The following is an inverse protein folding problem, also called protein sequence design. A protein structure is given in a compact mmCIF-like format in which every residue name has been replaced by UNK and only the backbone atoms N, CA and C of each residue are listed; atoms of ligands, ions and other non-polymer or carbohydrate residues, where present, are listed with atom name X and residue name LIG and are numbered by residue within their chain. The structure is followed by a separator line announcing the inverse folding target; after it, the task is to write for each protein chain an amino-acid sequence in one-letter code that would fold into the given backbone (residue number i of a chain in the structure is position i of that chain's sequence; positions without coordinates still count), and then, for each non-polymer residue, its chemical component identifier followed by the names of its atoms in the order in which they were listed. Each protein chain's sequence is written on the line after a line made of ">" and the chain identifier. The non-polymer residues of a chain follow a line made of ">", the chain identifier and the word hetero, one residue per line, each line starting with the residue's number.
data_IF_338516284300
#
_entry.id   IF_338516284300
#
_cell.length_a   1.000
_cell.length_b   1.000
_cell.length_c   1.000
_cell.angle_alpha   90.00
_cell.angle_beta   90.00
_cell.angle_gamma   90.00
#
_symmetry.space_group_name_H-M   'P 1'
#
loop_
_entity.id
_entity.type
_entity.pdbx_description
1 polymer ?
#
# COMPACT_ATOMS: atom_id res chain seq x y z
N UNK A 1 -70.42 23.05 13.06
CA UNK A 1 -69.73 24.32 13.12
C UNK A 1 -68.51 24.00 11.92
N UNK A 2 -69.18 25.07 10.80
CA UNK A 2 -68.15 25.31 9.43
C UNK A 2 -66.80 25.61 9.59
N UNK A 3 -66.02 25.22 9.55
CA UNK A 3 -64.61 24.92 9.75
C UNK A 3 -63.67 25.84 9.09
N UNK A 4 -63.36 27.18 9.09
CA UNK A 4 -63.06 28.28 8.04
C UNK A 4 -61.62 27.61 7.95
N UNK A 5 -61.23 27.72 6.64
CA UNK A 5 -60.58 27.07 6.11
C UNK A 5 -59.75 28.75 5.70
N UNK A 6 -58.04 28.66 6.48
CA UNK A 6 -57.43 29.79 6.02
C UNK A 6 -56.69 29.33 4.90
N UNK A 7 -57.08 30.26 3.84
CA UNK A 7 -56.22 30.16 2.57
C UNK A 7 -55.24 30.78 2.85
N UNK A 8 -53.82 30.71 2.28
CA UNK A 8 -52.39 30.43 2.37
C UNK A 8 -52.14 31.57 1.16
N UNK A 9 -51.37 32.77 1.60
CA UNK A 9 -50.85 33.37 0.80
C UNK A 9 -49.81 33.13 -0.03
N UNK A 10 -49.70 33.34 -1.41
CA UNK A 10 -48.59 33.28 -1.88
C UNK A 10 -47.08 33.80 -1.21
N UNK A 11 -47.47 34.52 -0.52
CA UNK A 11 -45.89 35.93 0.22
C UNK A 11 -46.03 34.78 1.13
N UNK A 12 -46.45 34.17 1.81
CA UNK A 12 -46.20 33.34 2.80
C UNK A 12 -45.14 32.16 2.60
N UNK A 13 -46.12 31.76 1.58
CA UNK A 13 -45.27 30.26 0.96
C UNK A 13 -43.94 30.85 0.74
N UNK A 14 -43.39 31.88 -0.44
CA UNK A 14 -42.53 32.10 -0.85
C UNK A 14 -41.64 32.39 0.04
N UNK A 15 -42.14 33.27 1.34
CA UNK A 15 -41.23 33.37 2.26
C UNK A 15 -40.54 31.85 3.61
N UNK A 16 -41.79 31.19 3.35
CA UNK A 16 -41.29 29.66 3.89
C UNK A 16 -39.84 28.98 3.21
N UNK A 17 -40.03 29.21 2.15
CA UNK A 17 -39.04 28.51 0.97
C UNK A 17 -37.81 29.26 0.88
N UNK A 18 -37.91 30.10 1.23
CA UNK A 18 -36.66 31.11 1.02
C UNK A 18 -35.78 30.61 2.85
N UNK A 19 -36.17 30.82 3.40
CA UNK A 19 -36.23 30.55 5.02
C UNK A 19 -35.26 29.12 4.52
N UNK A 20 -36.55 28.34 4.42
CA UNK A 20 -35.46 26.64 4.23
C UNK A 20 -34.48 26.72 3.04
N UNK A 21 -35.08 27.47 2.23
CA UNK A 21 -33.29 27.35 1.34
C UNK A 21 -32.10 28.43 1.90
N UNK A 22 -32.76 29.07 2.61
CA UNK A 22 -31.19 29.30 3.36
C UNK A 22 -30.55 28.77 4.43
N UNK A 23 -31.41 27.65 5.01
CA UNK A 23 -30.79 26.92 6.26
C UNK A 23 -30.33 25.92 5.81
N UNK A 24 -31.14 25.16 4.40
CA UNK A 24 -30.35 23.94 3.36
C UNK A 24 -29.00 24.38 3.13
N UNK A 25 -29.18 25.68 2.53
CA UNK A 25 -27.79 26.32 2.22
C UNK A 25 -26.75 26.60 3.05
N UNK A 26 -26.98 26.52 4.53
CA UNK A 26 -26.09 26.66 4.99
C UNK A 26 -25.54 25.65 6.10
N UNK A 27 -26.69 24.62 5.79
CA UNK A 27 -25.96 23.73 6.79
C UNK A 27 -25.39 22.15 5.84
N UNK A 28 -25.83 22.30 4.63
CA UNK A 28 -25.38 20.99 3.42
C UNK A 28 -23.74 21.43 3.48
N UNK A 29 -23.08 22.48 3.46
CA UNK A 29 -21.91 22.26 3.55
C UNK A 29 -21.28 21.75 4.64
N UNK A 30 -21.69 22.12 5.83
CA UNK A 30 -21.73 22.08 7.56
C UNK A 30 -21.31 20.37 7.57
N UNK A 31 -22.78 19.86 6.98
CA UNK A 31 -22.74 18.13 7.41
C UNK A 31 -22.08 17.54 6.42
N UNK A 32 -21.84 17.88 5.23
CA UNK A 32 -20.47 17.30 4.50
C UNK A 32 -19.32 17.26 5.25
N UNK A 33 -18.83 18.55 5.49
CA UNK A 33 -17.32 18.63 6.17
C UNK A 33 -17.55 17.64 7.81
N UNK A 34 -18.63 17.87 8.55
CA UNK A 34 -18.71 16.92 9.56
C UNK A 34 -18.42 15.53 8.99
N UNK A 35 -19.52 15.17 8.33
CA UNK A 35 -19.00 13.22 7.54
C UNK A 35 -17.42 13.08 7.22
N UNK A 36 -16.54 13.94 6.62
CA UNK A 36 -15.72 13.58 6.43
C UNK A 36 -14.80 13.53 7.34
N UNK A 37 -14.99 14.39 8.57
CA UNK A 37 -14.53 14.58 9.64
C UNK A 37 -14.15 13.62 10.02
N UNK A 38 -15.58 13.02 10.66
CA UNK A 38 -15.91 11.91 11.19
C UNK A 38 -15.51 10.51 10.68
N UNK A 39 -15.35 10.18 9.16
CA UNK A 39 -14.57 8.97 8.48
C UNK A 39 -13.21 9.45 8.49
N UNK A 40 -12.17 10.90 8.49
CA UNK A 40 -11.15 10.46 8.64
C UNK A 40 -10.96 10.13 10.13
N UNK A 41 -11.98 10.25 11.16
CA UNK A 41 -11.49 9.63 12.44
C UNK A 41 -11.65 7.87 12.60
N UNK A 42 -12.43 7.36 11.37
CA UNK A 42 -12.49 6.25 11.36
C UNK A 42 -11.37 5.75 10.75
N UNK A 43 -10.57 6.37 9.87
CA UNK A 43 -9.58 5.57 8.66
C UNK A 43 -8.76 5.99 9.86
N UNK A 44 -8.17 6.50 10.75
CA UNK A 44 -7.31 6.98 11.83
C UNK A 44 -7.59 5.77 12.93
N UNK A 45 -8.49 5.78 13.32
CA UNK A 45 -9.03 4.44 14.68
C UNK A 45 -8.69 2.83 13.69
N UNK A 46 -9.16 2.75 12.24
CA UNK A 46 -8.73 1.62 11.73
C UNK A 46 -7.21 0.97 11.55
N UNK A 47 -6.62 2.63 11.63
CA UNK A 47 -5.19 2.09 10.96
C UNK A 47 -4.34 2.00 12.81
N UNK A 48 -5.04 2.43 13.83
CA UNK A 48 -4.20 2.41 15.18
C UNK A 48 -5.00 0.64 15.48
N UNK A 49 -6.10 0.30 14.86
CA UNK A 49 -5.94 -1.44 15.49
C UNK A 49 -5.05 -2.05 14.52
N UNK A 50 -4.56 -1.63 13.29
CA UNK A 50 -3.60 -2.75 12.48
C UNK A 50 -2.18 -2.54 13.32
N UNK A 51 -2.31 -0.88 13.76
CA UNK A 51 -0.75 -1.39 14.59
C UNK A 51 -0.88 -1.81 16.06
N UNK A 52 -1.89 -1.82 16.43
CA UNK A 52 -1.81 -2.69 17.62
C UNK A 52 -1.86 -4.45 17.39
N UNK A 53 -2.49 -4.46 16.54
CA UNK A 53 -2.10 -5.52 15.54
C UNK A 53 -0.94 -6.23 15.16
N UNK A 54 -0.10 -5.31 14.90
CA UNK A 54 1.16 -5.72 14.67
C UNK A 54 1.60 -5.84 15.62
N UNK A 55 1.55 -5.06 17.29
CA UNK A 55 2.23 -4.69 18.11
C UNK A 55 1.95 -6.06 19.09
N UNK A 56 0.91 -5.83 19.02
CA UNK A 56 0.52 -7.79 19.39
C UNK A 56 1.03 -8.84 18.86
N UNK A 57 1.21 -9.36 18.03
CA UNK A 57 1.84 -10.29 16.75
C UNK A 57 3.41 -9.91 17.22
N UNK A 58 3.95 -8.81 17.60
CA UNK A 58 5.32 -9.08 17.91
C UNK A 58 5.80 -9.04 19.17
N UNK A 59 4.71 -8.97 20.01
CA UNK A 59 4.31 -9.38 21.45
C UNK A 59 4.69 -10.83 21.60
N UNK A 60 3.96 -11.72 21.10
CA UNK A 60 3.94 -12.86 20.84
C UNK A 60 5.09 -13.68 20.21
N UNK A 61 5.19 -13.26 18.93
CA UNK A 61 6.23 -13.78 17.97
C UNK A 61 7.47 -13.31 18.40
N UNK A 62 7.64 -11.98 18.80
CA UNK A 62 9.19 -11.76 18.89
C UNK A 62 9.56 -11.40 17.43
N UNK A 63 8.83 -10.65 16.66
CA UNK A 63 9.13 -10.22 15.13
C UNK A 63 7.92 -9.67 14.95
N UNK A 64 8.25 -8.28 13.90
CA UNK A 64 7.29 -7.83 12.91
C UNK A 64 6.76 -8.91 12.38
N UNK A 65 5.32 -9.10 11.43
CA UNK A 65 4.66 -9.79 11.02
C UNK A 65 5.83 -9.95 9.65
N UNK A 66 5.81 -11.04 8.88
CA UNK A 66 6.62 -10.82 7.53
C UNK A 66 5.45 -10.28 6.34
N UNK A 67 6.09 -9.21 6.01
CA UNK A 67 5.70 -8.94 4.72
C UNK A 67 6.41 -9.39 3.36
N UNK A 68 5.72 -10.75 2.70
CA UNK A 68 6.18 -11.34 1.60
C UNK A 68 6.20 -12.76 2.46
N UNK A 69 5.33 -13.32 2.88
CA UNK A 69 5.41 -15.09 3.50
C UNK A 69 4.24 -15.50 2.77
N UNK A 70 4.31 -17.22 3.12
CA UNK A 70 3.66 -18.08 2.93
C UNK A 70 4.23 -19.23 2.12
N UNK A 71 3.39 -20.35 1.60
CA UNK A 71 4.40 -21.18 0.87
C UNK A 71 5.11 -21.00 -0.65
N UNK A 72 5.90 -21.84 -0.73
CA UNK A 72 6.75 -22.08 -2.17
C UNK A 72 6.79 -22.88 -2.72
N UNK A 73 6.75 -23.55 -3.82
CA UNK A 73 7.09 -24.18 -5.11
C UNK A 73 8.28 -25.10 -4.72
N UNK A 74 8.60 -25.45 -3.35
CA UNK A 74 9.65 -26.75 -3.03
C UNK A 74 10.85 -26.27 -3.60
N UNK A 75 11.94 -27.36 -3.57
CA UNK A 75 13.87 -26.72 -3.57
C UNK A 75 13.93 -26.18 -4.80
N UNK A 76 13.40 -26.12 -5.88
CA UNK A 76 13.79 -24.85 -7.15
C UNK A 76 13.01 -23.89 -7.16
N UNK A 77 12.27 -22.92 -5.83
CA UNK A 77 11.79 -21.83 -5.76
C UNK A 77 11.84 -20.94 -6.83
N UNK A 78 10.34 -21.20 -7.27
CA UNK A 78 10.01 -20.05 -8.90
C UNK A 78 9.82 -18.23 -8.04
N UNK A 79 10.61 -17.59 -9.19
CA UNK A 79 10.28 -16.51 -9.14
C UNK A 79 8.69 -16.07 -8.49
N UNK A 80 8.73 -15.47 -7.57
CA UNK A 80 8.06 -14.57 -6.74
C UNK A 80 7.05 -14.12 -7.40
N UNK A 81 6.94 -13.55 -9.22
CA UNK A 81 6.30 -13.21 -10.32
C UNK A 81 6.15 -13.89 -11.21
N UNK A 82 6.25 -15.09 -11.24
CA UNK A 82 6.21 -16.20 -11.86
C UNK A 82 4.37 -16.56 -12.00
N UNK A 83 3.25 -16.27 -12.08
CA UNK A 83 2.12 -16.03 -12.58
C UNK A 83 0.92 -16.09 -11.35
N UNK A 84 0.35 -15.07 -11.29
CA UNK A 84 -0.72 -14.47 -10.49
C UNK A 84 -1.82 -15.94 -10.11
N UNK A 85 -2.61 -16.48 -11.19
CA UNK A 85 -3.45 -17.33 -10.70
C UNK A 85 -3.06 -19.55 -10.61
N UNK A 86 -2.40 -19.43 -9.83
CA UNK A 86 -1.66 -20.62 -9.79
C UNK A 86 -2.60 -21.20 -8.71
N UNK A 87 -2.34 -22.71 -8.79
CA UNK A 87 -3.50 -23.14 -7.84
C UNK A 87 -2.83 -23.87 -6.32
N UNK A 88 -1.72 -23.79 -6.56
CA UNK A 88 -0.73 -24.51 -5.57
C UNK A 88 0.51 -24.18 -4.92
N UNK A 89 0.17 -22.74 -4.67
CA UNK A 89 0.97 -21.90 -3.77
C UNK A 89 0.69 -20.56 -3.90
N UNK A 90 0.33 -19.42 -3.12
CA UNK A 90 0.89 -17.90 -3.09
C UNK A 90 2.56 -17.67 -2.98
N UNK A 91 3.12 -18.41 -3.56
CA UNK A 91 4.64 -18.44 -3.89
C UNK A 91 5.22 -16.65 -2.93
N UNK A 92 5.03 -16.87 -1.83
CA UNK A 92 5.76 -16.31 -1.07
C UNK A 92 5.64 -14.38 -1.13
N UNK A 93 3.99 -14.58 -2.03
CA UNK A 93 3.74 -13.19 -1.85
C UNK A 93 2.55 -12.78 -0.65
N UNK A 94 2.54 -13.64 0.49
CA UNK A 94 1.49 -13.10 1.56
C UNK A 94 1.62 -11.62 2.16
N UNK A 95 0.88 -10.60 1.94
CA UNK A 95 0.95 -9.72 2.78
C UNK A 95 1.11 -9.60 4.57
N UNK A 96 1.95 -8.83 5.33
CA UNK A 96 1.96 -8.68 6.77
C UNK A 96 0.51 -8.66 7.12
N UNK A 97 -1.10 -8.15 6.34
CA UNK A 97 -1.95 -8.48 7.02
C UNK A 97 -3.12 -9.76 6.96
N UNK A 98 -2.23 -11.00 6.27
CA UNK A 98 -2.62 -12.14 6.81
C UNK A 98 -2.31 -12.76 7.88
N UNK A 99 -0.81 -12.14 8.36
CA UNK A 99 -0.14 -12.31 9.96
C UNK A 99 -1.17 -11.73 10.86
N UNK A 100 -1.75 -10.77 10.90
CA UNK A 100 -2.54 -9.89 12.05
C UNK A 100 -3.76 -10.08 11.73
N UNK A 101 -4.31 -11.10 11.20
CA UNK A 101 -5.85 -11.34 11.40
C UNK A 101 -6.21 -11.96 12.57
N UNK A 102 -5.39 -12.73 13.23
CA UNK A 102 -5.89 -12.94 14.42
C UNK A 102 -5.99 -11.87 15.32
N UNK A 103 -5.76 -10.96 15.54
CA UNK A 103 -5.18 -10.16 16.25
C UNK A 103 -5.93 -8.53 15.89
N UNK A 104 -6.70 -8.89 14.91
CA UNK A 104 -7.88 -7.96 14.41
C UNK A 104 -9.10 -8.38 13.90
N UNK A 105 -9.13 -8.83 15.25
CA UNK A 105 -11.01 -9.94 15.15
C UNK A 105 -11.35 -10.68 13.83
N UNK A 106 -10.26 -10.90 12.97
CA UNK A 106 -10.59 -11.94 12.19
C UNK A 106 -10.10 -13.24 12.03
N UNK A 107 -9.86 -14.10 13.43
CA UNK A 107 -9.55 -15.40 13.43
C UNK A 107 -10.23 -16.51 12.45
N UNK A 108 -11.58 -16.31 12.48
CA UNK A 108 -12.35 -17.35 11.16
C UNK A 108 -11.51 -17.19 10.09
N UNK A 109 -11.05 -16.02 9.38
CA UNK A 109 -10.26 -15.48 7.63
C UNK A 109 -9.55 -16.33 8.21
N UNK A 110 -8.53 -16.59 9.15
CA UNK A 110 -7.09 -16.55 9.40
C UNK A 110 -7.25 -18.05 9.67
N UNK A 111 -8.06 -18.93 10.40
CA UNK A 111 -8.29 -20.55 10.09
C UNK A 111 -8.74 -21.14 9.09
N UNK A 112 -9.42 -20.52 7.86
CA UNK A 112 -9.66 -20.70 6.66
C UNK A 112 -8.52 -20.43 6.02
N UNK A 113 -7.45 -19.61 6.11
CA UNK A 113 -6.06 -19.88 5.30
C UNK A 113 -5.30 -20.48 5.69
N UNK A 114 -5.18 -20.30 7.09
CA UNK A 114 -3.80 -21.17 7.76
C UNK A 114 -4.17 -23.22 7.47
N UNK A 115 -5.00 -23.45 7.69
CA UNK A 115 -5.50 -24.90 7.06
C UNK A 115 -6.14 -25.10 5.85
N UNK A 116 -5.77 -26.08 5.07
CA UNK A 116 -6.63 -26.67 4.01
C UNK A 116 -7.83 -26.38 3.94
N UNK A 117 -8.13 -25.43 2.46
CA UNK A 117 -9.90 -25.25 2.47
C UNK A 117 -10.51 -26.35 1.49
N UNK A 118 -11.61 -27.03 1.91
CA UNK A 118 -12.23 -27.98 0.64
C UNK A 118 -13.26 -27.56 -0.20
N UNK A 119 -13.28 -26.28 -0.18
CA UNK A 119 -14.31 -25.73 -1.02
C UNK A 119 -13.99 -24.42 -1.79
N UNK A 120 -14.53 -24.11 -2.79
CA UNK A 120 -14.55 -23.43 -3.61
C UNK A 120 -14.90 -21.47 -3.02
N UNK A 121 -14.94 -20.51 -3.85
CA UNK A 121 -15.27 -19.36 -3.15
C UNK A 121 -17.51 -19.52 -3.82
N UNK A 122 -17.89 -20.45 -4.52
CA UNK A 122 -18.93 -20.48 -5.43
C UNK A 122 -19.67 -21.85 -3.94
N UNK A 123 -18.86 -22.29 -2.86
CA UNK A 123 -19.39 -23.37 -2.10
C UNK A 123 -19.34 -24.60 -2.78
N UNK A 124 -19.28 -24.65 -3.84
CA UNK A 124 -18.85 -26.00 -4.40
C UNK A 124 -17.19 -26.88 -3.87
N UNK A 125 -17.97 -28.39 -3.56
CA UNK A 125 -16.47 -29.16 -2.93
C UNK A 125 -15.56 -29.34 -3.47
N UNK A 126 -14.04 -29.12 -3.47
CA UNK A 126 -12.73 -29.12 -4.20
C UNK A 126 -11.96 -29.89 -3.57
N UNK A 127 -11.68 -31.05 -5.09
CA UNK A 127 -10.68 -32.20 -4.09
C UNK A 127 -9.22 -31.98 -5.40
N UNK A 128 -7.98 -31.98 -5.01
CA UNK A 128 -7.86 -31.48 -3.86
C UNK A 128 -7.78 -30.31 -2.94
N UNK A 129 -8.49 -30.36 -1.88
CA UNK A 129 -8.39 -29.21 -1.24
C UNK A 129 -7.54 -28.34 -1.38
N UNK A 130 -7.46 -27.07 -1.23
CA UNK A 130 -6.05 -26.00 -1.55
C UNK A 130 -5.88 -25.97 -0.43
N UNK A 131 -4.51 -25.82 -0.63
CA UNK A 131 -3.19 -26.04 0.66
C UNK A 131 -3.51 -25.06 1.62
N UNK A 132 -2.65 -25.49 2.76
CA UNK A 132 -2.76 -24.36 4.09
C UNK A 132 -1.82 -23.11 2.98
N UNK A 133 -2.05 -21.98 3.73
CA UNK A 133 -1.73 -20.80 3.49
C UNK A 133 -1.98 -20.15 1.83
N UNK A 134 -2.87 -20.34 1.19
CA UNK A 134 -3.50 -20.60 -0.07
C UNK A 134 -2.78 -20.72 -1.58
N UNK A 135 -3.89 -20.63 -2.81
CA UNK A 135 -3.05 -20.61 -3.92
C UNK A 135 -2.39 -19.47 -4.35
N UNK A 136 -2.60 -19.29 -5.89
CA UNK A 136 -2.15 -17.73 -6.35
C UNK A 136 -2.46 -16.76 -5.84
N UNK A 137 -2.18 -15.72 -5.61
CA UNK A 137 -2.82 -14.71 -4.94
C UNK A 137 -4.00 -13.37 -6.20
N UNK A 138 -4.28 -13.93 -7.34
CA UNK A 138 -5.46 -13.78 -8.56
C UNK A 138 -6.49 -14.68 -8.41
N UNK A 139 -6.33 -15.60 -7.59
CA UNK A 139 -7.75 -17.06 -7.53
C UNK A 139 -9.21 -15.88 -6.70
N UNK A 140 -9.71 -15.81 -7.91
CA UNK A 140 -11.14 -15.27 -7.86
C UNK A 140 -11.45 -16.32 -6.42
N UNK A 141 -11.65 -17.75 -7.20
CA UNK A 141 -12.15 -19.34 -6.49
C UNK A 141 -11.91 -19.76 -5.27
N UNK A 142 -11.25 -19.09 -4.17
CA UNK A 142 -10.50 -19.19 -3.23
C UNK A 142 -11.17 -17.85 -1.72
N UNK A 143 -12.01 -18.33 -1.68
CA UNK A 143 -13.26 -17.38 -0.86
C UNK A 143 -12.28 -16.25 -0.07
N UNK A 144 -11.14 -17.01 0.82
CA UNK A 144 -10.27 -15.94 1.82
C UNK A 144 -9.93 -14.54 1.07
N UNK A 145 -9.64 -15.04 -0.32
CA UNK A 145 -9.06 -13.73 -1.10
C UNK A 145 -9.98 -12.45 -1.36
N UNK A 146 -11.26 -12.96 -1.41
CA UNK A 146 -12.18 -11.82 -2.04
C UNK A 146 -13.50 -11.39 -0.85
N UNK A 147 -12.38 -12.07 0.86
CA UNK A 147 -13.25 -11.22 1.61
C UNK A 147 -12.86 -10.13 2.32
N UNK A 148 -13.72 -9.03 2.17
CA UNK A 148 -13.47 -7.49 2.27
C UNK A 148 -13.20 -6.91 4.16
N UNK A 149 -12.13 -6.64 4.74
CA UNK A 149 -11.81 -6.64 6.14
C UNK A 149 -12.69 -5.12 6.50
N UNK A 150 -13.44 -4.73 7.38
CA UNK A 150 -13.63 -3.49 7.68
C UNK A 150 -12.08 -2.85 8.01
N UNK A 151 -11.84 -3.12 8.96
CA UNK A 151 -10.11 -2.80 9.73
C UNK A 151 -9.37 -2.72 8.71
N UNK A 152 -9.26 -3.20 7.30
CA UNK A 152 -8.29 -2.31 6.09
C UNK A 152 -9.18 -1.87 5.36
N UNK A 153 -10.18 -1.24 5.85
CA UNK A 153 -10.36 0.08 4.53
C UNK A 153 -10.89 1.48 5.49
N UNK A 154 -10.69 2.25 4.97
CA UNK A 154 -10.37 3.80 4.94
C UNK A 154 -11.97 4.41 4.63
N UNK A 155 -12.99 4.82 5.84
CA UNK A 155 -14.24 4.86 5.27
C UNK A 155 -14.00 5.99 4.07
N UNK A 156 -13.33 7.00 3.92
CA UNK A 156 -13.28 7.96 2.95
C UNK A 156 -13.17 7.45 1.57
N UNK A 157 -12.72 5.75 1.22
CA UNK A 157 -12.34 5.69 0.12
C UNK A 157 -13.34 5.10 -0.18
N UNK A 158 -14.06 5.46 -1.86
CA UNK A 158 -15.23 4.98 -1.93
C UNK A 158 -15.48 3.48 -3.15
N UNK A 159 -14.24 2.78 -3.46
CA UNK A 159 -13.45 1.87 -3.73
C UNK A 159 -14.32 0.55 -2.63
N UNK A 160 -15.24 0.05 -3.66
CA UNK A 160 -16.28 -1.32 -3.10
C UNK A 160 -16.53 -2.31 -4.13
N UNK A 161 -16.25 -3.66 -3.91
CA UNK A 161 -16.55 -4.95 -4.56
C UNK A 161 -15.74 -5.18 -5.75
N UNK A 162 -16.34 -6.06 -6.89
CA UNK A 162 -15.86 -6.48 -7.84
C UNK A 162 -14.94 -5.06 -8.39
N UNK A 163 -14.01 -5.27 -9.32
CA UNK A 163 -12.62 -6.48 -9.49
C UNK A 163 -11.70 -6.82 -8.64
N UNK A 164 -11.90 -6.03 -7.57
CA UNK A 164 -10.88 -6.25 -6.07
C UNK A 164 -11.08 -8.01 -6.02
N UNK A 165 -10.15 -8.24 -5.33
CA UNK A 165 -10.23 -9.49 -4.54
C UNK A 165 -9.67 -9.13 -3.10
N UNK A 166 -10.82 -8.71 -2.48
CA UNK A 166 -10.55 -7.29 -1.32
C UNK A 166 -9.96 -6.07 -1.15
N UNK A 167 -10.38 -5.66 -0.86
CA UNK A 167 -9.68 -4.07 -0.84
C UNK A 167 -8.40 -3.51 0.24
N UNK A 168 -7.59 -3.53 0.31
CA UNK A 168 -6.95 -2.21 1.55
C UNK A 168 -6.92 -0.82 1.46
N UNK A 169 -6.92 -0.18 2.20
CA UNK A 169 -6.31 1.13 2.41
C UNK A 169 -4.63 1.29 3.41
N UNK A 170 -3.94 0.45 3.52
CA UNK A 170 -2.73 0.25 4.16
C UNK A 170 -2.07 -0.50 3.99
N UNK A 171 -0.81 0.19 3.84
CA UNK A 171 0.64 -0.65 2.99
C UNK A 171 1.31 -0.65 4.36
N UNK A 172 2.62 -1.33 4.13
CA UNK A 172 3.65 -1.29 5.02
C UNK A 172 5.15 -0.71 3.93
N UNK A 173 5.41 0.21 4.85
CA UNK A 173 6.71 1.59 4.60
C UNK A 173 7.68 0.38 4.36
N UNK A 174 8.44 0.27 3.05
CA UNK A 174 9.86 -0.46 2.54
C UNK A 174 10.25 0.55 2.41
N UNK A 175 10.48 2.10 2.92
CA UNK A 175 11.58 3.17 2.85
C UNK A 175 11.56 3.71 1.33
N UNK A 176 12.75 4.32 1.06
CA UNK A 176 12.69 5.84 0.82
C UNK A 176 13.67 4.84 -0.73
N UNK A 177 13.74 3.83 -0.87
CA UNK A 177 14.05 3.83 -1.92
C UNK A 177 13.12 2.19 -2.79
N UNK A 178 12.88 2.53 -3.64
CA UNK A 178 11.97 1.37 -4.50
C UNK A 178 12.94 0.36 -4.90
N UNK A 179 13.84 0.21 -5.23
CA UNK A 179 15.27 -0.23 -5.71
C UNK A 179 15.41 -1.48 -4.55
N UNK A 180 15.18 -2.80 -5.17
CA UNK A 180 15.02 -4.51 -4.93
C UNK A 180 14.06 -4.52 -3.84
N UNK A 181 13.03 -3.65 -3.68
CA UNK A 181 11.90 -3.38 -2.59
C UNK A 181 10.59 -4.56 -2.95
N UNK A 182 10.63 -5.01 -4.71
CA UNK A 182 9.98 -5.95 -4.70
C UNK A 182 10.41 -7.01 -4.32
N UNK A 183 11.65 -7.59 -4.40
CA UNK A 183 13.14 -8.66 -4.17
C UNK A 183 13.11 -8.83 -2.04
N UNK A 184 12.57 -9.79 -1.70
CA UNK A 184 13.30 -9.91 -0.25
C UNK A 184 14.35 -9.96 0.16
N UNK A 185 15.00 -10.21 1.10
CA UNK A 185 16.45 -9.84 1.69
C UNK A 185 17.19 -11.41 1.57
N UNK A 186 18.02 -11.43 0.96
CA UNK A 186 19.12 -12.24 0.46
C UNK A 186 20.03 -12.59 1.47
N UNK A 187 19.95 -13.51 2.00
CA UNK A 187 20.99 -13.75 3.37
C UNK A 187 21.66 -15.18 2.72
N UNK A 188 23.39 -14.36 2.62
CA UNK A 188 24.65 -15.09 2.07
C UNK A 188 24.74 -16.58 2.39
N UNK A 189 24.29 -16.42 3.87
CA UNK A 189 24.72 -17.94 4.75
C UNK A 189 23.58 -18.74 4.74
N UNK A 190 22.69 -18.44 3.95
CA UNK A 190 21.53 -19.33 3.38
C UNK A 190 21.91 -20.16 2.26
N UNK A 191 22.53 -19.52 1.29
CA UNK A 191 22.92 -19.88 -0.02
C UNK A 191 23.99 -20.62 0.32
N UNK A 192 25.19 -20.52 1.05
CA UNK A 192 26.54 -21.00 1.63
C UNK A 192 25.81 -22.95 2.17
N UNK A 193 24.56 -22.81 2.54
CA UNK A 193 24.12 -23.71 3.07
C UNK A 193 22.98 -24.57 2.37
N UNK A 194 22.82 -24.23 0.50
CA UNK A 194 22.76 -24.96 -0.07
C UNK A 194 20.74 -24.50 -0.43
N UNK A 195 20.53 -22.83 0.44
CA UNK A 195 18.77 -22.64 0.29
C UNK A 195 18.62 -22.24 -1.03
N UNK A 196 17.45 -22.71 -1.52
CA UNK A 196 17.28 -22.25 -2.83
C UNK A 196 16.38 -21.03 -2.49
N UNK A 197 16.67 -19.97 -2.87
CA UNK A 197 15.80 -18.78 -2.53
C UNK A 197 15.51 -18.30 -3.71
N UNK A 198 14.31 -17.99 -4.22
CA UNK A 198 13.84 -17.72 -5.74
C UNK A 198 14.15 -16.31 -6.50
N UNK A 199 15.43 -16.21 -6.06
CA UNK A 199 15.99 -14.88 -7.24
C UNK A 199 17.14 -16.18 -7.89
N UNK A 200 17.00 -15.73 -9.43
CA UNK A 200 18.23 -16.58 -9.49
C UNK A 200 19.85 -15.76 -9.96
N UNK A 201 20.75 -17.18 -10.08
CA UNK A 201 22.29 -16.99 -9.95
C UNK A 201 23.01 -15.80 -9.83
N UNK A 202 23.16 -15.10 -8.69
CA UNK A 202 24.24 -15.17 -8.32
C UNK A 202 24.09 -14.47 -6.82
N UNK A 203 24.38 -15.51 -5.78
CA UNK A 203 23.77 -15.13 -4.64
C UNK A 203 24.52 -14.12 -3.37
N UNK A 204 25.72 -13.77 -4.06
CA UNK A 204 26.11 -13.22 -3.05
C UNK A 204 26.33 -11.28 -3.36
N UNK A 205 26.47 -11.24 -4.80
CA UNK A 205 26.24 -10.11 -5.19
C UNK A 205 25.11 -9.55 -4.78
N UNK A 206 23.94 -10.50 -4.78
CA UNK A 206 22.46 -9.91 -4.96
C UNK A 206 22.35 -9.78 -2.95
N UNK A 207 22.70 -10.24 -2.36
CA UNK A 207 22.25 -10.05 -0.86
C UNK A 207 23.26 -9.05 -0.48
N UNK A 208 24.74 -8.70 -0.85
CA UNK A 208 25.50 -7.18 -0.83
C UNK A 208 24.61 -6.32 -1.67
N UNK A 209 23.54 -6.16 -2.37
CA UNK A 209 23.35 -5.50 -2.81
C UNK A 209 22.02 -4.67 -2.39
N UNK A 210 21.28 -5.96 -2.03
CA UNK A 210 19.86 -6.08 -1.16
C UNK A 210 20.18 -5.75 0.09
N UNK A 211 21.16 -5.28 1.03
CA UNK A 211 21.89 -5.05 1.83
C UNK A 211 21.84 -3.48 1.86
N UNK A 212 21.98 -2.96 0.73
CA UNK A 212 22.26 -1.31 1.22
C UNK A 212 21.32 -1.03 0.77
N UNK A 213 19.98 -1.37 -0.45
CA UNK A 213 18.46 -0.19 -0.41
C UNK A 213 17.37 -0.80 -0.06
N UNK A 214 17.69 -2.00 1.30
CA UNK A 214 16.34 -1.98 2.24
C UNK A 214 16.76 -1.31 3.37
N UNK A 215 15.85 0.25 2.93
CA UNK A 215 16.04 0.63 3.81
C UNK A 215 14.61 1.40 4.88
N UNK A 216 13.56 0.57 4.66
CA UNK A 216 12.14 0.77 5.18
C UNK A 216 12.25 -0.13 6.75
N UNK A 217 11.13 -0.06 7.25
CA UNK A 217 10.94 -0.89 8.82
C UNK A 217 10.82 -2.06 7.91
N UNK A 218 9.73 -2.50 6.91
CA UNK A 218 9.64 -3.70 6.76
C UNK A 218 10.50 -3.99 5.26
N UNK A 219 11.17 -5.33 5.39
CA UNK A 219 11.33 -5.48 4.55
C UNK A 219 11.17 -6.74 3.88
N UNK A 220 10.75 -7.22 2.90
CA UNK A 220 10.35 -8.14 1.78
C UNK A 220 11.02 -9.59 2.25
N UNK A 221 10.39 -10.35 2.35
CA UNK A 221 10.75 -12.01 3.00
C UNK A 221 11.32 -11.93 3.83
N UNK A 222 11.22 -11.09 5.15
CA UNK A 222 12.61 -10.75 5.93
C UNK A 222 11.78 -10.43 7.65
N UNK A 223 12.52 -11.64 8.41
CA UNK A 223 11.83 -11.24 9.58
C UNK A 223 12.46 -10.24 10.24
N UNK A 224 11.89 -9.14 10.58
CA UNK A 224 12.46 -8.11 11.20
C UNK A 224 11.77 -7.83 12.45
N UNK A 225 12.55 -7.19 13.19
CA UNK A 225 12.24 -6.97 14.55
C UNK A 225 12.24 -5.25 14.91
N UNK A 226 11.39 -5.19 15.97
CA UNK A 226 11.51 -3.60 17.04
C UNK A 226 13.18 -3.27 17.02
N UNK A 227 14.01 -3.84 17.51
CA UNK A 227 15.62 -3.54 17.76
C UNK A 227 16.22 -3.30 16.58
N UNK A 228 15.46 -3.83 15.43
CA UNK A 228 16.32 -3.53 13.82
C UNK A 228 15.96 -1.91 13.47
N UNK A 229 15.31 -1.54 14.23
CA UNK A 229 14.87 -0.07 13.66
C UNK A 229 15.57 1.06 14.60
N UNK A 230 16.78 1.26 14.18
CA UNK A 230 17.93 2.09 14.72
C UNK A 230 17.60 3.83 15.08
N UNK A 231 17.07 4.11 14.23
CA UNK A 231 16.53 5.51 14.04
C UNK A 231 15.41 6.11 15.19
N UNK A 232 15.22 5.19 15.67
CA UNK A 232 13.65 5.35 16.95
C UNK A 232 12.66 4.52 16.46
N UNK A 233 11.76 4.18 16.75
CA UNK A 233 10.51 3.78 16.92
C UNK A 233 9.17 4.94 16.56
N UNK A 234 9.61 5.89 17.04
CA UNK A 234 8.64 7.15 17.05
C UNK A 234 8.74 8.35 15.87
N UNK A 235 9.93 7.87 15.10
CA UNK A 235 10.66 8.64 14.11
C UNK A 235 11.44 7.73 12.88
N UNK A 236 10.34 6.30 13.12
CA UNK A 236 10.29 5.78 11.77
C UNK A 236 8.86 5.31 11.51
N UNK A 237 8.46 5.49 10.15
CA UNK A 237 7.30 5.24 9.71
C UNK A 237 7.21 3.08 9.58
N UNK A 238 5.94 2.80 9.90
CA UNK A 238 5.45 1.50 9.90
C UNK A 238 4.96 1.31 8.90
N UNK A 239 4.02 1.69 8.21
CA UNK A 239 2.81 1.99 7.36
C UNK A 239 2.19 3.26 7.23
N UNK A 240 1.96 2.63 5.55
CA UNK A 240 1.11 4.26 5.46
C UNK A 240 -0.19 3.71 4.35
N UNK A 241 -1.41 4.96 4.50
CA UNK A 241 -2.87 4.82 3.93
C UNK A 241 -2.07 4.57 2.70
N UNK A 242 -2.99 4.12 1.82
CA UNK A 242 -3.12 4.08 -0.10
C UNK A 242 -4.41 4.19 -0.14
N UNK A 243 -4.76 4.78 -1.26
CA UNK A 243 -5.75 5.44 -2.08
C UNK A 243 -6.07 3.79 -2.96
N UNK A 244 -7.41 3.44 -2.79
CA UNK A 244 -7.71 1.96 -3.59
C UNK A 244 -7.79 2.77 -5.36
N UNK A 245 -7.76 2.08 -6.31
CA UNK A 245 -8.25 2.33 -7.66
C UNK A 245 -9.40 2.20 -8.09
N UNK A 246 -10.10 3.32 -8.75
CA UNK A 246 -11.48 3.56 -9.03
C UNK A 246 -11.93 3.26 -10.33
N UNK A 247 -10.94 2.98 -11.00
CA UNK A 247 -11.07 2.78 -12.46
C UNK A 247 -11.22 3.72 -13.22
N UNK A 248 -10.57 5.30 -12.65
CA UNK A 248 -10.56 6.64 -13.48
C UNK A 248 -8.99 7.15 -13.97
N UNK A 249 -8.60 6.35 -14.20
CA UNK A 249 -7.08 6.58 -14.10
C UNK A 249 -6.53 7.43 -13.63
N UNK A 250 -6.69 8.05 -11.78
CA UNK A 250 -5.78 8.67 -11.16
C UNK A 250 -4.46 8.32 -10.91
N UNK A 251 -3.49 9.06 -11.16
CA UNK A 251 -1.98 9.10 -10.56
C UNK A 251 -1.59 8.45 -9.75
N UNK A 252 -2.54 7.98 -8.77
CA UNK A 252 -1.59 7.98 -7.63
C UNK A 252 -2.34 6.31 -7.31
N UNK A 253 -3.40 5.62 -8.19
CA UNK A 253 -3.83 4.36 -7.92
C UNK A 253 -4.22 3.54 -9.02
N UNK A 254 -3.65 4.47 -10.23
CA UNK A 254 -3.30 3.52 -11.77
C UNK A 254 -2.15 3.89 -12.30
N UNK A 255 -1.56 2.94 -12.85
CA UNK A 255 -0.07 2.97 -13.73
C UNK A 255 -0.57 2.27 -15.50
N UNK A 256 0.16 3.64 -15.87
CA UNK A 256 0.70 3.94 -17.50
C UNK A 256 1.37 2.06 -18.14
N UNK A 257 0.74 1.81 -18.55
CA UNK A 257 1.44 0.43 -19.45
C UNK A 257 1.82 0.55 -21.21
N UNK A 258 0.81 1.74 -21.81
CA UNK A 258 1.72 1.64 -23.07
C UNK A 258 3.21 1.46 -24.06
N UNK A 259 3.64 1.09 -24.90
CA UNK A 259 5.16 1.09 -25.14
C UNK A 259 5.95 2.23 -24.61
N UNK A 260 5.11 3.29 -25.17
CA UNK A 260 5.69 5.24 -24.64
C UNK A 260 6.25 4.54 -22.83
N UNK A 261 5.78 4.13 -22.34
CA UNK A 261 5.99 4.34 -21.17
C UNK A 261 6.43 3.19 -20.43
N UNK A 262 6.68 1.88 -21.23
CA UNK A 262 7.09 1.00 -20.72
C UNK A 262 7.60 -0.05 -22.01
N UNK A 263 8.99 0.34 -22.94
CA UNK A 263 9.18 -0.55 -23.46
C UNK A 263 9.79 -2.01 -22.58
N UNK A 264 9.29 -2.65 -23.49
CA UNK A 264 9.84 -4.00 -23.27
C UNK A 264 11.76 -4.46 -22.89
N UNK A 265 12.31 -3.54 -23.12
CA UNK A 265 13.65 -3.40 -22.64
C UNK A 265 13.69 -2.89 -21.26
N UNK A 266 12.82 -2.56 -20.56
CA UNK A 266 12.86 -2.47 -19.01
C UNK A 266 13.23 -0.43 -18.19
N UNK A 267 13.56 0.08 -19.40
CA UNK A 267 13.51 1.58 -19.25
C UNK A 267 12.80 2.58 -17.96
N UNK A 268 11.72 2.29 -18.21
CA UNK A 268 10.56 2.69 -17.16
C UNK A 268 11.48 2.06 -15.60
N UNK A 269 11.69 1.32 -15.02
CA UNK A 269 12.27 1.38 -13.88
C UNK A 269 12.86 2.04 -13.51
N UNK A 270 14.11 1.96 -14.85
CA UNK A 270 15.33 2.55 -14.24
C UNK A 270 15.15 4.14 -14.60
N UNK A 271 14.52 4.66 -15.35
CA UNK A 271 14.15 6.28 -15.28
C UNK A 271 13.29 6.59 -13.82
N UNK A 272 12.45 5.69 -13.40
CA UNK A 272 11.93 6.22 -12.44
C UNK A 272 12.54 6.23 -10.98
N UNK A 273 13.70 5.25 -11.07
CA UNK A 273 14.94 5.13 -9.88
C UNK A 273 16.06 6.56 -9.96
N UNK A 274 16.26 7.02 -11.29
CA UNK A 274 17.16 8.13 -11.91
C UNK A 274 16.32 9.56 -11.41
N UNK A 275 14.84 9.82 -11.55
CA UNK A 275 14.43 10.32 -11.28
C UNK A 275 12.64 10.08 -10.77
N UNK A 276 12.36 10.31 -9.55
CA UNK A 276 11.16 10.00 -8.57
C UNK A 276 9.98 10.62 -9.20
N UNK A 277 9.79 11.60 -9.77
CA UNK A 277 9.54 12.37 -10.96
C UNK A 277 9.38 12.12 -12.20
N UNK A 278 9.56 10.60 -12.87
CA UNK A 278 9.82 10.87 -13.95
C UNK A 278 8.35 10.67 -15.13
N UNK A 279 7.27 10.45 -14.01
CA UNK A 279 6.16 9.91 -14.96
C UNK A 279 4.81 11.18 -15.09
N UNK A 280 5.87 12.46 -14.35
CA UNK A 280 4.78 13.34 -14.20
C UNK A 280 4.66 14.32 -15.84
N UNK A 281 5.33 14.30 -16.01
CA UNK A 281 5.70 14.21 -18.04
C UNK A 281 3.99 13.45 -18.55
N UNK A 282 3.75 12.55 -18.37
CA UNK A 282 2.67 11.71 -18.86
C UNK A 282 1.13 11.90 -18.18
N UNK A 283 1.33 13.14 -17.09
CA UNK A 283 0.36 13.24 -16.86
C UNK A 283 -0.75 14.51 -17.38
N UNK A 284 -1.88 13.97 -17.56
CA UNK A 284 -2.73 15.20 -18.26
C UNK A 284 -2.80 16.71 -17.89
N UNK A 285 -2.25 17.50 -18.88
CA UNK A 285 -1.77 18.51 -18.69
C UNK A 285 -3.37 19.75 -18.21
N UNK A 286 -4.39 19.16 -18.91
CA UNK A 286 -5.97 19.75 -18.33
C UNK A 286 -6.26 19.45 -16.79
N UNK A 287 -5.44 18.31 -16.58
CA UNK A 287 -6.26 17.20 -15.55
C UNK A 287 -4.98 16.58 -14.77
N UNK A 288 -4.19 17.32 -14.05
CA UNK A 288 -2.71 16.77 -13.52
C UNK A 288 -3.15 15.43 -12.59
N UNK A 289 -4.43 15.27 -12.16
CA UNK A 289 -4.69 14.07 -11.40
C UNK A 289 -4.80 12.99 -11.74
N UNK A 290 -4.83 13.04 -13.30
CA UNK A 290 -5.39 11.93 -13.61
C UNK A 290 -4.04 11.68 -15.17
N UNK A 291 -3.52 10.57 -15.72
CA UNK A 291 -3.35 10.46 -16.59
C UNK A 291 -3.93 10.94 -17.95
N UNK A 292 -2.74 11.00 -19.45
CA UNK A 292 -3.12 11.23 -20.19
C UNK A 292 -4.06 10.12 -20.71
N UNK A 293 -5.25 10.81 -21.88
CA UNK A 293 -5.97 9.18 -22.30
C UNK A 293 -5.05 8.35 -22.87
N UNK A 294 -5.43 7.01 -22.84
CA UNK A 294 -4.81 6.05 -23.35
C UNK A 294 -3.73 5.38 -22.44
N UNK A 295 -2.91 6.36 -21.85
CA UNK A 295 -1.27 5.77 -21.05
C UNK A 295 -1.61 4.26 -20.35
N UNK A 296 -3.18 4.62 -19.55
CA UNK A 296 -3.45 3.89 -18.60
C UNK A 296 -3.84 2.71 -18.74
N UNK A 297 -3.27 1.34 -19.28
CA UNK A 297 -3.36 0.22 -19.91
C UNK A 297 -4.87 -0.51 -19.02
N UNK A 298 -5.20 -1.14 -20.23
CA UNK A 298 -6.24 -2.31 -19.38
C UNK A 298 -5.31 -3.50 -18.83
N UNK A 299 -5.40 -3.58 -17.78
CA UNK A 299 -4.81 -4.33 -16.23
C UNK A 299 -6.29 -5.40 -16.40
N UNK A 300 -5.18 -6.61 -16.02
CA UNK A 300 -6.63 -7.63 -15.41
C UNK A 300 -7.11 -7.07 -14.37
N UNK A 301 -8.50 -7.36 -14.41
CA UNK A 301 -9.53 -6.55 -13.60
C UNK A 301 -8.83 -6.41 -12.24
N UNK A 302 -7.93 -7.42 -11.37
CA UNK A 302 -7.70 -7.55 -10.25
C UNK A 302 -6.58 -6.46 -9.77
N UNK A 303 -5.66 -5.95 -11.04
CA UNK A 303 -4.46 -5.28 -10.79
C UNK A 303 -4.37 -3.98 -11.11
N UNK A 304 -4.53 -3.43 -9.98
CA UNK A 304 -5.18 -1.94 -9.28
C UNK A 304 -4.54 -1.27 -8.09
N UNK A 305 -4.15 -0.70 -7.50
CA UNK A 305 -3.84 -0.17 -6.34
C UNK A 305 -4.62 -0.79 -5.24
N UNK A 306 -4.32 -0.88 -4.09
CA UNK A 306 -4.90 -1.75 -3.31
C UNK A 306 -5.85 -2.97 -3.58
N UNK A 307 -5.84 -3.08 -4.50
CA UNK A 307 -7.23 -4.54 -4.76
C UNK A 307 -7.03 -5.92 -4.60
N UNK A 308 -5.71 -6.28 -3.78
CA UNK A 308 -5.73 -7.54 -2.80
C UNK A 308 -4.96 -7.33 -1.60
N UNK A 309 -5.29 -7.51 -0.54
CA UNK A 309 -5.09 -6.85 0.52
C UNK A 309 -4.52 -7.93 1.27
N UNK A 310 -4.09 -8.84 0.76
CA UNK A 310 -3.15 -10.12 0.92
C UNK A 310 -1.82 -10.44 -0.20
N UNK A 311 -1.79 -9.86 -1.09
CA UNK A 311 -0.92 -9.70 -1.94
C UNK A 311 0.56 -8.49 -1.92
N UNK A 312 1.65 -8.88 -1.10
CA UNK A 312 2.60 -7.99 -1.08
C UNK A 312 3.32 -7.38 -1.56
N UNK A 313 3.17 -7.58 -2.95
CA UNK A 313 3.56 -6.19 -4.03
C UNK A 313 3.18 -5.07 -4.17
N UNK A 314 4.23 -3.83 -4.27
CA UNK A 314 4.04 -2.56 -4.09
C UNK A 314 2.68 -2.19 -4.24
N UNK A 315 2.20 -2.22 -5.64
CA UNK A 315 0.62 -1.87 -6.16
C UNK A 315 0.10 -1.94 -4.56
N UNK A 316 -0.05 -2.80 -4.51
CA UNK A 316 -0.98 -3.64 -2.97
C UNK A 316 -1.16 -3.61 -1.55
N UNK A 317 0.17 -3.35 -1.16
CA UNK A 317 0.56 -3.13 0.30
C UNK A 317 1.65 -2.83 0.30
N UNK A 318 2.23 -1.97 -0.04
CA UNK A 318 3.77 -1.40 0.50
C UNK A 318 3.49 0.43 -0.25
N UNK A 319 4.43 0.89 0.87
CA UNK A 319 4.11 3.10 0.37
C UNK A 319 5.99 2.79 0.62
N UNK A 320 6.22 3.45 -0.05
CA UNK A 320 7.37 4.59 -0.33
C UNK A 320 7.37 6.16 0.03
N UNK A 321 8.39 6.56 1.10
CA UNK A 321 8.60 7.28 1.30
C UNK A 321 9.82 8.12 0.46
N UNK A 322 9.23 8.61 -0.56
CA UNK A 322 10.59 9.30 -1.75
C UNK A 322 9.26 10.84 -2.12
N UNK A 323 8.60 10.69 -2.72
CA UNK A 323 7.28 11.70 -3.00
C UNK A 323 6.90 12.08 -1.69
N UNK A 324 5.89 12.97 -1.11
CA UNK A 324 5.01 13.59 -0.63
C UNK A 324 4.14 12.55 -0.53
N UNK A 325 2.97 12.65 0.84
CA UNK A 325 1.72 12.14 0.23
C UNK A 325 0.93 12.26 -0.81
N UNK A 326 0.02 11.81 -1.43
CA UNK A 326 -0.69 11.99 -2.42
C UNK A 326 -0.33 12.27 -3.60
N UNK A 327 1.12 11.90 -3.98
CA UNK A 327 1.57 12.54 -5.52
C UNK A 327 1.79 10.73 -5.87
N UNK A 328 1.94 11.03 -7.23
CA UNK A 328 1.36 9.92 -8.93
C UNK A 328 2.68 9.18 -8.34
N UNK A 329 2.32 8.02 -8.91
CA UNK A 329 3.28 6.53 -8.66
C UNK A 329 3.97 6.80 -10.21
N UNK A 330 5.31 6.13 -9.60
CA UNK A 330 6.72 5.90 -10.79
C UNK A 330 6.57 4.65 -10.66
N UNK A 331 6.23 3.95 -11.93
CA UNK A 331 6.02 2.91 -12.20
C UNK A 331 6.90 2.34 -13.78
N UNK A 332 7.43 1.01 -13.72
CA UNK A 332 7.80 0.49 -15.47
C UNK A 332 6.81 0.06 -15.50
N UNK A 333 5.33 0.15 -15.34
CA UNK A 333 3.66 -0.80 -15.84
C UNK A 333 3.91 -1.82 -15.96
N UNK A 334 4.31 -2.34 -14.93
CA UNK A 334 3.71 -3.88 -14.04
C UNK A 334 3.40 -3.95 -12.18
N UNK A 335 2.80 -4.31 -12.19
CA UNK A 335 2.41 -4.74 -10.84
C UNK A 335 3.45 -5.43 -9.98
N UNK A 336 4.14 -6.47 -11.05
CA UNK A 336 5.66 -7.31 -10.43
C UNK A 336 6.92 -6.51 -10.69
N UNK A 337 6.66 -5.07 -11.00
CA UNK A 337 7.78 -4.18 -10.93
C UNK A 337 8.21 -3.76 -10.40
N UNK A 338 9.80 -3.04 -10.51
CA UNK A 338 9.49 -1.82 -8.65
C UNK A 338 9.18 -1.30 -9.03
N UNK A 339 8.23 -0.28 -8.18
CA UNK A 339 7.40 0.81 -8.37
C UNK A 339 7.58 1.61 -6.85
N UNK A 340 8.00 3.17 -7.75
CA UNK A 340 7.98 4.09 -6.32
C UNK A 340 5.96 4.23 -5.99
N UNK A 341 5.53 3.78 -4.86
CA UNK A 341 4.13 3.85 -4.77
C UNK A 341 4.47 4.92 -3.40
N UNK A 342 4.06 6.11 -3.47
CA UNK A 342 3.52 7.29 -2.21
C UNK A 342 2.44 6.80 -1.51
N UNK A 343 2.37 7.01 -0.20
CA UNK A 343 1.02 7.40 0.05
C UNK A 343 0.41 8.05 -0.17
N UNK A 344 -1.16 7.47 -0.06
CA UNK A 344 -2.38 8.62 -0.70
C UNK A 344 -3.88 8.15 0.17
N UNK A 345 -4.28 9.28 0.60
CA UNK A 345 -5.77 8.64 0.85
C UNK A 345 -6.57 10.18 0.01
N UNK A 346 -7.80 9.69 0.69
CA UNK A 346 -9.16 10.58 -0.03
C UNK A 346 -9.10 11.46 0.82
N UNK A 347 -8.17 11.82 1.46
CA UNK A 347 -8.44 13.48 2.68
C UNK A 347 -7.88 14.00 2.04
N UNK A 348 -8.22 15.16 2.10
CA UNK A 348 -7.68 16.21 1.79
C UNK A 348 -6.53 16.73 2.45
N UNK A 349 -4.95 17.38 1.68
CA UNK A 349 -4.33 17.72 2.28
C UNK A 349 -2.98 16.43 3.01
N UNK A 350 -3.08 15.37 2.97
CA UNK A 350 -2.41 14.28 3.49
C UNK A 350 -3.05 13.08 3.15
N UNK A 351 -2.03 12.29 4.28
CA UNK A 351 -2.55 10.44 4.40
C UNK A 351 -2.15 10.36 5.61
N UNK A 352 -2.79 9.56 6.51
CA UNK A 352 -2.44 8.75 7.99
C UNK A 352 -1.12 8.03 7.47
N UNK A 353 -0.41 7.88 8.42
CA UNK A 353 0.92 6.83 8.35
C UNK A 353 0.99 6.18 10.18
N UNK A 354 1.51 5.15 10.08
CA UNK A 354 1.67 4.41 11.38
C UNK A 354 3.36 4.73 11.75
N UNK A 355 3.50 5.14 12.81
CA UNK A 355 4.86 4.84 13.47
C UNK A 355 4.83 3.94 13.85
N UNK A 356 6.50 3.59 14.17
CA UNK A 356 6.89 1.85 14.73
C UNK A 356 6.18 2.34 16.33
N UNK A 357 6.29 3.49 16.94
CA UNK A 357 5.90 3.10 18.21
C UNK A 357 4.65 3.07 18.41
N UNK A 358 4.28 2.84 17.39
CA UNK A 358 2.48 2.55 17.11
C UNK A 358 1.29 4.24 17.48
N UNK A 359 1.80 5.24 16.91
CA UNK A 359 1.32 6.38 17.05
C UNK A 359 0.27 6.30 15.61
N UNK A 360 -0.26 7.11 15.29
CA UNK A 360 -1.41 7.23 14.15
C UNK A 360 -1.16 8.65 14.07
N UNK A 361 -0.60 9.19 12.64
CA UNK A 361 0.19 10.88 12.56
C UNK A 361 -0.36 11.09 11.33
N UNK A 362 -1.39 12.13 10.99
CA UNK A 362 -1.45 12.87 9.65
C UNK A 362 -0.04 13.59 9.26
N UNK A 363 0.03 12.85 8.22
CA UNK A 363 1.51 13.89 7.91
C UNK A 363 0.98 14.78 6.20
N UNK A 364 1.29 16.00 6.06
CA UNK A 364 0.32 16.59 5.06
C UNK A 364 1.27 16.56 3.42
N UNK A 365 0.60 16.98 3.01
CA UNK A 365 1.22 16.62 0.96
C UNK A 365 2.44 17.75 1.05
N UNK A 366 2.48 18.75 2.03
CA UNK A 366 3.36 19.90 2.20
C UNK A 366 4.99 19.29 2.87
N UNK A 367 5.02 18.10 3.29
CA UNK A 367 5.57 17.59 3.81
C UNK A 367 7.15 18.44 2.95
N UNK A 368 8.48 18.61 3.98
CA UNK A 368 9.28 18.74 3.56
C UNK A 368 10.08 17.46 2.90
N UNK A 369 10.17 16.68 1.36
CA UNK A 369 10.73 15.88 1.01
C UNK A 369 11.94 16.06 0.48
N UNK A 370 12.97 16.87 0.19
CA UNK A 370 14.14 16.89 0.06
C UNK A 370 14.29 16.86 -1.71
N UNK A 371 15.07 16.34 -2.37
CA UNK A 371 15.74 17.13 -3.69
C UNK A 371 14.93 15.41 -4.14
N UNK A 372 13.76 15.65 -4.64
CA UNK A 372 12.59 14.89 -4.94
C UNK A 372 12.87 14.50 -6.49
N UNK A 373 13.96 14.93 -7.30
CA UNK A 373 14.55 14.75 -8.62
C UNK A 373 15.36 13.51 -8.39
N UNK A 374 16.13 13.45 -7.38
CA UNK A 374 17.60 12.80 -7.42
C UNK A 374 17.09 11.32 -7.21
N UNK A 375 18.15 10.56 -7.88
CA UNK A 375 18.15 9.44 -8.22
C UNK A 375 17.52 8.72 -6.38
N UNK A 376 17.05 7.80 -6.53
CA UNK A 376 16.92 7.29 -5.84
C UNK A 376 18.10 6.33 -4.94
N UNK A 377 18.46 5.62 -3.96
CA UNK A 377 19.69 4.98 -3.14
C UNK A 377 19.41 3.48 -3.94
N UNK A 378 21.05 3.38 -4.50
CA UNK A 378 20.74 2.35 -5.55
C UNK A 378 21.98 1.04 -5.70
N UNK A 379 22.24 0.26 -5.67
CA UNK A 379 23.71 -0.63 -5.58
C UNK A 379 24.02 -0.70 -7.32
N UNK A 380 23.44 0.11 -7.89
CA UNK A 380 24.35 0.60 -9.18
C UNK A 380 25.44 1.18 -9.64
N UNK A 381 26.51 0.44 -10.19
CA UNK A 381 27.90 1.30 -10.65
C UNK A 381 28.11 2.49 -11.35
N UNK A 382 26.66 3.35 -11.74
CA UNK A 382 26.70 4.65 -11.94
C UNK A 382 26.82 5.81 -10.86
N UNK A 383 25.93 5.24 -9.83
CA UNK A 383 26.19 6.29 -8.87
C UNK A 383 26.95 5.46 -7.48
N UNK A 384 27.56 6.23 -6.89
CA UNK A 384 28.11 5.52 -5.18
C UNK A 384 26.87 6.04 -4.14
N UNK A 385 25.91 4.73 -3.98
CA UNK A 385 25.00 4.94 -2.95
C UNK A 385 26.00 4.56 -1.72
N UNK A 386 26.40 4.47 -0.88
CA UNK A 386 26.71 4.37 0.54
C UNK A 386 26.19 3.77 1.19
N UNK A 387 26.34 2.55 1.58
CA UNK A 387 25.03 1.89 2.71
C UNK A 387 25.05 2.78 4.00
N UNK A 388 23.94 3.19 4.65
CA UNK A 388 23.56 3.98 6.01
C UNK A 388 24.05 5.61 5.61
N UNK A 389 23.96 5.70 4.05
CA UNK A 389 23.59 7.32 3.70
C UNK A 389 22.50 7.88 4.44
N UNK A 390 22.34 9.39 4.73
CA UNK A 390 21.13 9.40 4.68
C UNK A 390 20.16 10.02 3.70
N UNK A 391 19.12 10.24 4.01
CA UNK A 391 17.70 10.31 3.36
C UNK A 391 18.29 11.42 2.15
N UNK A 392 18.25 11.31 0.95
CA UNK A 392 18.29 12.64 -0.28
C UNK A 392 16.47 12.86 -0.24
N UNK A 393 15.85 12.84 0.66
CA UNK A 393 14.44 13.15 0.28
C UNK A 393 13.66 14.02 1.67
N UNK A 394 14.63 14.79 2.34
CA UNK A 394 14.61 15.47 3.01
C UNK A 394 14.19 14.75 4.82
N UNK A 395 13.40 15.42 5.76
CA UNK A 395 12.16 15.05 6.79
C UNK A 395 11.49 13.53 5.81
N UNK A 396 10.79 13.85 5.08
CA UNK A 396 9.84 12.51 4.56
C UNK A 396 10.44 11.74 4.37
N UNK A 397 11.81 10.96 3.99
CA UNK A 397 12.87 10.41 3.42
C UNK A 397 13.49 10.16 4.58
N UNK A 398 13.96 10.62 5.56
CA UNK A 398 14.28 10.17 6.83
C UNK A 398 13.36 9.37 7.69
N UNK A 399 12.03 9.79 7.56
CA UNK A 399 10.60 9.04 8.58
C UNK A 399 10.88 7.44 8.12
N UNK A 400 11.14 7.46 6.52
CA UNK A 400 10.93 5.90 6.15
C UNK A 400 12.45 5.15 6.24
N UNK A 401 13.04 5.80 6.93
CA UNK A 401 14.39 4.60 7.09
C UNK A 401 14.31 4.07 8.54
N UNK A 402 15.00 3.20 8.59
CA UNK A 402 14.48 2.21 9.99
C UNK A 402 16.57 2.56 10.79
N UNK A 403 17.29 2.63 9.91
CA UNK A 403 18.88 2.17 10.88
C UNK A 403 19.83 3.38 9.28
N UNK A 404 19.55 4.63 9.11
CA UNK A 404 20.59 5.34 8.02
C UNK A 404 21.23 6.61 9.42
N UNK A 405 20.76 6.52 10.74
CA UNK A 405 21.52 7.43 11.56
C UNK A 405 20.80 8.88 11.11
N UNK A 406 19.54 8.76 11.21
CA UNK A 406 18.96 9.94 10.74
C UNK A 406 18.61 10.63 12.21
N UNK A 407 18.46 11.86 12.40
CA UNK A 407 18.37 12.78 13.60
C UNK A 407 17.05 13.63 13.39
N UNK A 408 16.15 13.26 13.74
CA UNK A 408 14.70 14.25 13.36
C UNK A 408 14.41 15.59 14.60
N UNK A 409 15.02 16.49 14.43
CA UNK A 409 14.89 17.36 15.48
C UNK A 409 13.13 17.88 15.70
N UNK A 410 12.47 17.93 14.48
CA UNK A 410 11.18 18.59 14.27
C UNK A 410 10.15 17.27 14.91
N UNK A 411 9.37 17.93 15.52
CA UNK A 411 8.20 17.32 16.31
C UNK A 411 7.05 17.47 15.14
N UNK A 412 6.43 15.81 14.35
CA UNK A 412 5.63 15.56 13.79
C UNK A 412 4.01 16.00 14.00
N UNK A 413 4.10 16.80 15.37
CA UNK A 413 2.45 16.88 16.20
C UNK A 413 2.63 18.64 16.44
N UNK A 414 3.16 19.17 16.32
CA UNK A 414 3.49 21.10 16.72
C UNK A 414 2.56 21.54 15.52
#
# INVERSE_FOLDING_TARGET
>A
MKRQRTAFTLVELLVVIAIIGILVGLLLPAVQAAREAARRMSCSNNFKQIGIGIHNYHAAFKNLPIHGNGTDRGPNGQQIYAGDNRTDSINRRGSFLIAILPFVEQQGLWDMISNPLASNADGSPRNPPWQAMGPGVARIDYLPWSTEIPTYRCPSDPGVGLPALGRTNYGVCTGDSSVMSREGKVFVTLVSRGATIPYSANNQRQAIRSNKVHRGMFVMNSRMKFRDTLDGLSNTIMCGELATGLGDADVRTSFPRDRAYNDRSGHGRRECRLNPRFMEQHHDPDRPRYWISGAAANLSATQRRGFRWHDCMHFFTQVHTILPPNSGVCTGGFTSNDSMVPPSSRHQGGAHVLMGDGAVVFITDSIEAGDSYRNMVSYHGDVPTIAGEQSPYGLWGALGTRASNEVIEEQLNQ
#
